data_IF_284898756932
#
_entry.id   IF_284898756932
#
_cell.length_a   1.000
_cell.length_b   1.000
_cell.length_c   1.000
_cell.angle_alpha   90.00
_cell.angle_beta   90.00
_cell.angle_gamma   90.00
#
_symmetry.space_group_name_H-M   'P 1'
#
loop_
_entity.id
_entity.type
_entity.pdbx_description
1 polymer ?
#
# COMPACT_ATOMS: atom_id res chain seq x y z
N UNK A 1 10.88 6.99 15.33
CA UNK A 1 11.22 6.29 14.81
C UNK A 1 11.22 5.66 14.13
N UNK A 2 11.49 6.59 15.05
CA UNK A 2 12.18 6.36 14.19
C UNK A 2 13.04 5.10 14.15
N UNK A 3 13.33 4.72 13.68
CA UNK A 3 14.22 3.59 13.42
C UNK A 3 15.86 4.39 12.12
N UNK A 4 15.66 5.53 12.95
CA UNK A 4 16.91 6.29 12.21
C UNK A 4 18.28 5.68 12.26
N UNK A 5 19.04 5.04 11.76
CA UNK A 5 20.02 4.55 11.54
C UNK A 5 19.42 2.71 11.66
N UNK A 6 18.49 1.96 11.62
CA UNK A 6 18.24 0.74 11.69
C UNK A 6 17.37 0.24 10.30
N UNK A 7 17.92 0.06 9.65
CA UNK A 7 17.70 -0.79 8.40
C UNK A 7 16.82 -2.12 8.79
N UNK A 8 15.46 -2.11 7.87
CA UNK A 8 14.51 -3.15 8.10
C UNK A 8 15.54 -4.34 7.99
N UNK A 9 15.00 -5.16 8.93
CA UNK A 9 15.56 -6.67 8.48
C UNK A 9 15.16 -7.33 7.24
N UNK A 10 16.27 -8.34 6.49
CA UNK A 10 15.79 -8.90 5.83
C UNK A 10 14.20 -9.98 6.09
N UNK A 11 14.10 -10.62 6.89
CA UNK A 11 12.56 -10.66 7.00
C UNK A 11 11.58 -9.84 6.84
N UNK A 12 11.76 -9.18 7.63
CA UNK A 12 10.44 -7.82 7.29
C UNK A 12 10.51 -7.55 5.81
N UNK A 13 11.33 -7.55 5.22
CA UNK A 13 11.52 -7.01 3.53
C UNK A 13 11.26 -8.36 2.93
N UNK A 14 11.74 -9.31 3.39
CA UNK A 14 10.31 -10.62 2.59
C UNK A 14 9.45 -11.09 2.77
N UNK A 15 9.00 -10.91 3.85
CA UNK A 15 7.36 -10.39 3.80
C UNK A 15 6.67 -9.69 3.37
N UNK A 16 7.12 -8.21 3.59
CA UNK A 16 6.75 -7.32 2.94
C UNK A 16 6.46 -7.37 1.37
N UNK A 17 7.46 -8.01 0.83
CA UNK A 17 7.63 -8.08 -0.53
C UNK A 17 6.72 -9.20 -0.88
N UNK A 18 6.10 -10.02 -0.33
CA UNK A 18 5.08 -11.31 -0.46
C UNK A 18 4.23 -10.94 -0.30
N UNK A 19 3.80 -9.91 0.67
CA UNK A 19 2.50 -9.33 0.86
C UNK A 19 1.99 -8.32 -0.25
N UNK A 20 2.95 -7.26 -0.71
CA UNK A 20 3.08 -6.45 -1.81
C UNK A 20 2.60 -7.20 -3.03
N UNK A 21 3.20 -8.14 -3.45
CA UNK A 21 3.24 -9.09 -4.53
C UNK A 21 1.47 -10.07 -4.70
N UNK A 22 0.91 -10.10 -3.45
CA UNK A 22 -0.22 -10.84 -3.44
C UNK A 22 -1.35 -9.71 -3.33
N UNK A 23 -0.99 -8.96 -2.59
CA UNK A 23 -1.91 -7.79 -2.58
C UNK A 23 -2.22 -6.94 -4.10
N UNK A 24 -0.85 -6.88 -4.59
CA UNK A 24 -1.10 -6.41 -6.34
C UNK A 24 -1.69 -7.29 -7.26
N UNK A 25 -1.61 -8.53 -7.12
CA UNK A 25 -2.43 -9.12 -8.09
C UNK A 25 -3.74 -9.18 -7.34
N UNK A 26 -4.41 -9.19 -5.92
CA UNK A 26 -5.93 -8.73 -5.91
C UNK A 26 -6.42 -8.24 -5.86
N UNK A 27 -5.51 -6.60 -6.27
CA UNK A 27 -6.19 -5.62 -6.77
C UNK A 27 -6.26 -5.49 -8.17
N UNK A 28 -5.45 -6.10 -8.53
CA UNK A 28 -5.82 -6.09 -10.30
C UNK A 28 -6.83 -6.69 -10.45
N UNK A 29 -6.92 -8.33 -10.16
CA UNK A 29 -8.33 -8.75 -10.35
C UNK A 29 -9.09 -8.39 -9.34
N UNK A 30 -9.44 -7.48 -8.42
CA UNK A 30 -10.61 -7.10 -7.89
C UNK A 30 -11.04 -8.28 -7.30
N UNK A 31 -10.25 -8.98 -6.35
CA UNK A 31 -10.89 -10.45 -6.32
C UNK A 31 -11.43 -10.01 -4.43
N UNK A 32 -11.72 -8.89 -3.86
CA UNK A 32 -12.01 -7.71 -2.88
C UNK A 32 -13.17 -7.81 -3.07
N UNK A 33 -13.57 -7.31 -4.22
CA UNK A 33 -15.00 -7.09 -4.44
C UNK A 33 -15.80 -6.39 -3.65
N UNK A 34 -15.17 -4.87 -3.54
CA UNK A 34 -15.62 -3.97 -2.36
C UNK A 34 -16.46 -2.94 -3.21
N UNK A 35 -17.47 -3.01 -2.09
CA UNK A 35 -18.77 -2.15 -2.59
C UNK A 35 -18.47 -0.42 -3.03
N UNK A 36 -18.60 -0.53 -4.54
CA UNK A 36 -18.37 1.33 -4.77
C UNK A 36 -17.13 1.44 -4.86
N UNK A 37 -16.48 0.98 -4.82
CA UNK A 37 -14.74 0.65 -5.28
C UNK A 37 -14.20 -0.62 -6.08
N UNK A 38 -13.68 -0.28 -7.17
CA UNK A 38 -12.98 -1.12 -8.09
C UNK A 38 -11.30 -0.71 -7.33
N UNK A 39 -10.38 -1.81 -7.33
CA UNK A 39 -9.22 -1.81 -6.45
C UNK A 39 -8.45 -2.45 -7.99
N UNK A 40 -8.88 -2.33 -9.41
CA UNK A 40 -8.09 -2.32 -10.41
C UNK A 40 -7.36 -0.85 -10.66
N UNK A 41 -7.59 0.08 -10.15
CA UNK A 41 -6.41 1.12 -10.68
C UNK A 41 -5.84 1.67 -9.61
N UNK A 42 -5.69 0.89 -8.67
CA UNK A 42 -5.26 0.97 -7.31
C UNK A 42 -3.92 0.37 -7.09
N UNK A 43 -3.08 1.15 -7.02
CA UNK A 43 -1.47 0.26 -6.76
C UNK A 43 -1.09 0.19 -5.94
N UNK A 44 -0.19 -1.06 -5.14
CA UNK A 44 0.31 -1.49 -4.33
C UNK A 44 1.87 -0.85 -4.52
N UNK A 45 2.25 0.51 -3.94
CA UNK A 45 3.33 1.00 -4.20
C UNK A 45 4.51 0.21 -3.40
N UNK A 46 3.61 -0.05 -1.90
CA UNK A 46 5.56 -0.30 -0.62
C UNK A 46 4.23 -1.05 -0.01
N UNK A 47 5.03 -2.33 0.87
CA UNK A 47 4.59 -2.65 2.28
C UNK A 47 5.47 -2.39 2.96
N UNK A 48 5.71 -2.15 4.03
CA UNK A 48 6.19 -2.15 5.19
C UNK A 48 6.11 -2.73 6.55
N UNK A 49 6.58 -3.39 6.98
CA UNK A 49 6.45 -4.75 8.15
C UNK A 49 7.20 -3.60 9.59
N UNK A 50 6.08 -3.89 10.61
CA UNK A 50 6.83 -3.45 11.57
C UNK A 50 7.85 -4.82 12.07
N UNK A 51 8.57 -4.64 13.03
CA UNK A 51 10.02 -5.44 13.65
C UNK A 51 9.16 -6.89 14.30
N UNK A 52 8.13 -7.38 14.60
CA UNK A 52 7.51 -7.63 14.87
C UNK A 52 6.48 -9.04 14.38
N UNK A 53 6.26 -8.21 12.96
CA UNK A 53 5.48 -8.46 11.35
C UNK A 53 4.37 -9.05 12.15
N UNK A 54 3.85 -8.41 12.89
CA UNK A 54 2.13 -8.23 13.01
C UNK A 54 0.99 -6.89 12.53
N UNK A 55 2.44 -5.95 12.29
CA UNK A 55 1.63 -4.84 11.23
C UNK A 55 2.03 -4.93 9.92
N UNK A 56 1.63 -4.68 8.70
CA UNK A 56 1.59 -3.92 7.49
C UNK A 56 0.85 -3.01 7.19
N UNK A 57 1.97 -1.95 6.73
CA UNK A 57 1.73 -0.58 6.49
C UNK A 57 1.86 -0.43 4.65
N UNK A 58 0.55 -0.30 4.22
CA UNK A 58 0.67 -0.83 2.74
C UNK A 58 0.22 0.84 2.15
N UNK A 59 1.08 1.32 1.21
CA UNK A 59 1.25 2.47 0.91
C UNK A 59 0.43 2.04 -0.81
N UNK A 60 -0.54 2.81 -1.00
CA UNK A 60 -1.46 2.71 -2.15
C UNK A 60 -1.25 4.00 -3.15
N UNK A 61 -1.71 3.87 -4.09
CA UNK A 61 -1.57 5.09 -5.21
C UNK A 61 -2.87 4.67 -6.36
N UNK A 62 -3.73 5.29 -6.02
CA UNK A 62 -4.96 5.46 -7.21
C UNK A 62 -4.10 5.98 -8.69
N UNK A 63 -4.76 5.71 -9.28
CA UNK A 63 -4.33 5.76 -11.09
C UNK A 63 -4.66 7.46 -11.23
N UNK A 64 -3.54 7.91 -11.57
CA UNK A 64 -3.75 9.78 -11.74
C UNK A 64 -3.74 10.41 -10.47
N UNK A 65 -3.35 9.73 -9.04
CA UNK A 65 -3.98 10.13 -7.83
C UNK A 65 -4.97 10.97 -7.56
N UNK A 66 -5.95 10.27 -8.15
CA UNK A 66 -7.11 10.88 -8.41
C UNK A 66 -7.87 10.47 -6.76
N UNK A 67 -8.80 10.98 -5.88
CA UNK A 67 -9.90 10.52 -4.98
C UNK A 67 -8.52 10.02 -4.00
N UNK A 68 -7.79 10.10 -3.93
CA UNK A 68 -6.64 9.21 -3.28
C UNK A 68 -7.35 9.44 -1.21
N UNK A 69 -7.31 10.31 -1.06
CA UNK A 69 -7.69 10.95 0.70
C UNK A 69 -8.71 9.69 1.07
N UNK A 70 -9.99 9.64 -0.25
CA UNK A 70 -11.32 8.71 -0.09
C UNK A 70 -11.06 7.20 -0.33
N UNK A 71 -10.12 7.37 -1.07
CA UNK A 71 -10.02 5.98 -1.93
C UNK A 71 -9.16 4.74 -0.51
N UNK A 72 -8.34 5.61 0.05
CA UNK A 72 -7.67 4.96 1.22
C UNK A 72 -8.82 5.21 2.13
N UNK A 73 -9.57 6.09 2.27
CA UNK A 73 -10.37 5.68 3.99
C UNK A 73 -11.72 4.69 3.17
N UNK A 74 -11.70 3.86 2.11
CA UNK A 74 -12.57 3.17 2.06
C UNK A 74 -11.29 1.56 2.41
N UNK A 75 -10.44 1.76 1.86
CA UNK A 75 -9.61 0.22 1.90
C UNK A 75 -9.06 0.33 3.35
N UNK A 76 -9.42 1.20 4.48
CA UNK A 76 -9.38 1.13 5.76
C UNK A 76 -10.98 0.70 6.11
N UNK A 77 -11.86 1.02 5.69
CA UNK A 77 -13.01 0.32 6.19
C UNK A 77 -13.32 -0.89 5.60
N UNK A 78 -12.58 -1.56 5.02
CA UNK A 78 -12.86 -2.61 4.05
C UNK A 78 -11.61 -3.65 4.73
N UNK A 79 -10.65 -3.09 5.44
CA UNK A 79 -9.74 -3.49 5.74
C UNK A 79 -9.66 -5.15 6.32
N UNK A 80 -10.77 -5.38 6.66
CA UNK A 80 -10.60 -6.98 7.06
C UNK A 80 -10.87 -7.68 6.12
N UNK A 81 -11.85 -7.07 4.89
CA UNK A 81 -12.41 -8.01 4.01
C UNK A 81 -11.25 -8.28 3.26
N UNK A 82 -10.59 -7.19 2.97
CA UNK A 82 -9.30 -7.68 1.80
C UNK A 82 -7.91 -8.63 2.76
N UNK A 83 -7.86 -8.22 3.82
CA UNK A 83 -7.37 -9.06 4.56
C UNK A 83 -7.57 -11.11 4.41
N UNK A 84 -9.01 -10.92 4.83
CA UNK A 84 -9.63 -12.26 4.40
C UNK A 84 -8.83 -12.96 3.24
N UNK A 85 -9.53 -12.09 2.36
CA UNK A 85 -9.27 -12.75 0.92
C UNK A 85 -7.73 -12.95 0.50
N UNK A 86 -6.62 -11.99 1.13
CA UNK A 86 -5.24 -12.01 1.09
C UNK A 86 -5.25 -13.49 1.97
N UNK A 87 -5.34 -13.75 3.23
CA UNK A 87 -5.03 -14.74 4.09
C UNK A 87 -5.87 -16.36 3.56
N UNK A 88 -5.90 -15.92 1.83
CA UNK A 88 -6.15 -17.39 1.12
C UNK A 88 -5.33 -17.83 0.16
N UNK A 89 -4.38 -16.03 0.13
CA UNK A 89 -3.84 -16.18 -1.30
C UNK A 89 -2.40 -16.38 -0.40
N UNK A 90 -1.95 -16.51 0.50
CA UNK A 90 -0.48 -16.30 0.92
C UNK A 90 -0.84 -17.93 2.08
N UNK A 91 0.34 -18.44 2.28
CA UNK A 91 0.44 -19.42 3.59
C UNK A 91 1.33 -18.74 4.82
N UNK A 92 0.66 -18.15 5.56
CA UNK A 92 1.25 -17.24 7.10
C UNK A 92 0.58 -18.07 8.16
N UNK A 93 1.64 -18.31 9.28
CA UNK A 93 1.09 -18.60 10.47
C UNK A 93 -0.08 -17.26 11.04
N UNK A 94 0.59 -16.33 10.81
CA UNK A 94 0.00 -15.06 11.11
C UNK A 94 -0.13 -14.25 9.99
N UNK A 95 -0.94 -13.70 9.92
CA UNK A 95 -1.18 -12.63 9.00
C UNK A 95 -1.32 -11.22 9.44
N UNK A 96 -0.45 -10.21 9.43
CA UNK A 96 -0.19 -9.28 9.91
C UNK A 96 -1.51 -8.27 9.82
N UNK A 97 -1.76 -7.09 10.19
CA UNK A 97 -2.72 -6.26 10.31
C UNK A 97 -2.56 -5.33 9.59
N UNK A 98 -3.15 -4.97 8.52
CA UNK A 98 -3.25 -4.20 7.18
C UNK A 98 -3.26 -2.97 7.41
N UNK A 99 -2.76 -1.66 7.25
CA UNK A 99 -3.13 -0.29 7.44
C UNK A 99 -2.78 0.69 5.73
N UNK A 100 -3.56 0.87 5.50
CA UNK A 100 -3.76 1.75 4.36
C UNK A 100 -3.10 2.67 4.08
N UNK A 101 -2.22 3.60 3.55
CA UNK A 101 -2.01 5.03 3.61
C UNK A 101 -1.53 5.20 2.30
N UNK A 102 -1.95 6.46 1.73
CA UNK A 102 -1.40 7.18 0.59
C UNK A 102 0.17 6.82 0.18
N UNK A 103 0.39 6.85 -0.61
CA UNK A 103 1.97 6.97 -1.19
C UNK A 103 2.37 8.68 -1.75
N UNK A 104 2.35 9.14 -0.83
CA UNK A 104 3.22 10.56 -1.12
C UNK A 104 4.08 10.89 -1.87
N UNK A 105 4.88 10.16 -2.34
CA UNK A 105 6.32 9.88 -3.18
C UNK A 105 5.59 10.55 -4.51
N UNK A 106 4.58 10.32 -4.66
CA UNK A 106 4.59 11.01 -6.23
C UNK A 106 4.17 12.65 -6.36
N UNK A 107 3.26 13.04 -4.86
CA UNK A 107 2.28 14.22 -4.86
C UNK A 107 4.38 15.09 -4.89
N UNK A 108 5.18 14.73 -4.10
CA UNK A 108 6.23 15.71 -4.15
C UNK A 108 7.01 15.65 -4.89
N UNK A 109 7.02 14.12 -6.23
CA UNK A 109 8.07 14.57 -7.26
C UNK A 109 6.86 15.62 -8.45
N UNK A 110 5.53 15.62 -8.13
CA UNK A 110 5.33 16.43 -9.06
C UNK A 110 4.91 17.84 -8.62
N UNK A 111 5.29 18.37 -7.63
CA UNK A 111 5.45 19.72 -7.00
C UNK A 111 7.07 19.83 -6.90
N UNK A 112 7.75 19.43 -7.24
CA UNK A 112 9.63 19.39 -7.63
C UNK A 112 9.46 19.37 -9.34
N UNK A 113 8.59 18.55 -10.40
CA UNK A 113 8.37 19.26 -11.22
C UNK A 113 7.71 20.69 -11.83
N UNK A 114 6.62 21.23 -11.19
CA UNK A 114 6.43 22.39 -11.29
C UNK A 114 7.01 23.10 -10.80
N UNK A 115 8.24 22.88 -9.81
CA UNK A 115 8.68 23.96 -9.35
C UNK A 115 9.97 24.37 -10.21
N UNK A 116 10.27 23.26 -11.21
CA UNK A 116 11.20 23.31 -12.05
C UNK A 116 10.75 24.22 -13.17
N UNK A 117 9.56 23.76 -13.92
CA UNK A 117 8.87 24.16 -14.73
C UNK A 117 8.58 25.46 -14.50
N UNK A 118 8.63 26.13 -13.43
CA UNK A 118 8.06 27.45 -13.71
C UNK A 118 9.33 28.27 -13.48
N UNK A 119 10.52 27.46 -12.83
CA UNK A 119 11.92 28.32 -12.93
C UNK A 119 12.12 28.86 -14.39
N UNK A 120 12.02 27.33 -15.17
CA UNK A 120 12.33 27.43 -16.49
C UNK A 120 12.21 28.66 -17.45
N UNK A 121 10.80 29.46 -17.35
CA UNK A 121 9.84 30.40 -18.09
C UNK A 121 10.83 31.84 -17.65
#
# INVERSE_FOLDING_TARGET
MNNLGRPFTQRQVRVGEMIKQALGMLFIRDEAKLPNLSTKEITVTEVRMSPDLKTAKIFVMPLGGKDAEEVVTKLKEFSFVIRKVLSKKIVMKFLPKLFFVKDNSFDYAEKIENLIKQTNK
#
